data_IF_244048190934
#
_entry.id   IF_244048190934
#
_cell.length_a   1.000
_cell.length_b   1.000
_cell.length_c   1.000
_cell.angle_alpha   90.00
_cell.angle_beta   90.00
_cell.angle_gamma   90.00
#
_symmetry.space_group_name_H-M   'P 1'
#
loop_
_entity.id
_entity.type
_entity.pdbx_description
1 polymer ?
#
# COMPACT_ATOMS: atom_id res chain seq x y z
N UNK A 1 -45.42 19.52 -52.45
CA UNK A 1 -45.63 18.27 -51.74
C UNK A 1 -44.52 17.36 -52.27
N UNK A 2 -43.41 17.13 -50.84
CA UNK A 2 -42.65 16.31 -51.20
C UNK A 2 -42.33 15.06 -49.79
N UNK A 3 -41.85 14.36 -49.90
CA UNK A 3 -42.07 12.88 -48.95
C UNK A 3 -41.18 13.15 -48.22
N UNK A 4 -40.94 13.26 -47.13
CA UNK A 4 -39.35 13.07 -46.33
C UNK A 4 -39.79 11.68 -46.06
N UNK A 5 -38.31 10.83 -46.68
CA UNK A 5 -38.04 9.74 -46.05
C UNK A 5 -37.38 9.82 -44.99
N UNK A 6 -38.02 9.17 -43.62
CA UNK A 6 -36.98 8.99 -42.50
C UNK A 6 -36.37 8.00 -42.28
N UNK A 7 -34.62 7.70 -42.26
CA UNK A 7 -33.56 7.11 -42.18
C UNK A 7 -33.54 6.33 -40.64
N UNK A 8 -34.07 5.49 -40.07
CA UNK A 8 -34.16 4.91 -39.19
C UNK A 8 -33.11 3.93 -38.61
N UNK A 9 -31.87 4.99 -38.05
CA UNK A 9 -30.25 4.22 -38.14
C UNK A 9 -30.88 3.64 -36.37
N UNK A 10 -30.59 2.09 -36.71
CA UNK A 10 -30.94 1.32 -35.31
C UNK A 10 -29.61 1.41 -34.96
N UNK A 11 -29.27 1.94 -33.64
CA UNK A 11 -28.25 1.94 -33.31
C UNK A 11 -28.41 0.37 -32.25
N UNK A 12 -27.35 -0.64 -32.71
CA UNK A 12 -26.94 -1.78 -32.00
C UNK A 12 -25.73 -1.61 -30.63
N UNK A 13 -26.96 -1.84 -29.93
CA UNK A 13 -25.96 -1.66 -28.36
C UNK A 13 -25.37 -3.12 -28.70
N UNK A 14 -23.92 -3.16 -28.78
CA UNK A 14 -23.34 -4.52 -28.45
C UNK A 14 -22.94 -3.70 -26.58
N UNK A 15 -23.61 -5.06 -25.87
CA UNK A 15 -23.60 -5.06 -24.86
C UNK A 15 -22.12 -6.13 -24.58
N UNK A 16 -20.71 -4.97 -24.20
CA UNK A 16 -20.28 -5.75 -23.98
C UNK A 16 -20.35 -6.47 -22.62
N UNK A 17 -20.45 -7.55 -22.15
CA UNK A 17 -20.77 -8.23 -21.12
C UNK A 17 -19.03 -8.11 -20.33
N UNK A 18 -18.71 -7.38 -19.84
CA UNK A 18 -17.78 -7.07 -18.88
C UNK A 18 -18.28 -8.50 -17.83
N UNK A 19 -17.34 -9.63 -17.62
CA UNK A 19 -17.34 -10.39 -16.61
C UNK A 19 -16.68 -9.55 -15.06
N UNK A 20 -18.07 -9.05 -14.99
CA UNK A 20 -18.21 -8.50 -13.77
C UNK A 20 -17.62 -9.61 -12.05
N UNK A 21 -15.88 -9.45 -12.18
CA UNK A 21 -15.56 -9.99 -11.09
C UNK A 21 -17.07 -9.37 -9.81
N UNK A 22 -17.76 -9.69 -9.51
CA UNK A 22 -18.36 -8.47 -8.18
C UNK A 22 -17.47 -8.59 -7.36
N UNK A 23 -17.54 -7.19 -6.92
CA UNK A 23 -16.57 -7.14 -5.40
C UNK A 23 -16.53 -8.04 -4.02
N UNK A 24 -15.40 -8.19 -4.05
CA UNK A 24 -15.41 -9.85 -3.00
C UNK A 24 -15.71 -8.83 -1.70
N UNK A 25 -16.26 -10.01 -0.66
CA UNK A 25 -17.13 -9.01 0.36
C UNK A 25 -15.42 -9.52 1.52
N UNK A 26 -15.20 -8.13 1.80
CA UNK A 26 -14.29 -7.93 2.50
C UNK A 26 -14.67 -6.70 3.58
N UNK A 27 -12.83 -5.90 3.73
CA UNK A 27 -12.78 -4.59 4.07
C UNK A 27 -11.28 -4.88 4.26
N UNK A 28 -11.26 -2.63 3.94
CA UNK A 28 -9.43 -2.68 4.34
C UNK A 28 -9.29 -2.14 5.63
N UNK A 29 -8.17 -1.96 6.24
CA UNK A 29 -7.90 -1.04 7.21
C UNK A 29 -6.51 -0.46 6.98
N UNK A 30 -6.59 0.93 6.92
CA UNK A 30 -4.89 1.51 6.35
C UNK A 30 -4.71 2.25 7.41
N UNK A 31 -3.05 2.47 7.66
CA UNK A 31 -2.57 3.23 8.39
C UNK A 31 -1.65 4.48 7.57
N UNK A 32 -1.48 5.46 7.94
CA UNK A 32 -0.71 6.48 7.45
C UNK A 32 0.13 7.05 8.73
N UNK A 33 1.45 6.67 8.30
CA UNK A 33 2.45 7.67 9.69
C UNK A 33 3.76 8.53 8.93
N UNK A 34 3.34 9.72 8.94
CA UNK A 34 4.22 10.73 8.49
C UNK A 34 5.38 11.14 9.72
N UNK A 35 6.63 11.11 9.40
CA UNK A 35 7.77 11.55 10.14
C UNK A 35 8.10 12.83 8.96
N UNK A 36 9.09 13.88 9.38
CA UNK A 36 9.74 14.78 9.11
C UNK A 36 11.00 14.86 9.97
N UNK A 37 12.09 15.30 8.81
CA UNK A 37 13.23 15.63 9.57
C UNK A 37 14.12 16.78 8.87
N UNK A 38 14.81 17.77 9.44
CA UNK A 38 15.95 18.59 8.41
C UNK A 38 17.47 18.00 8.58
N UNK A 39 17.58 18.48 7.19
CA UNK A 39 19.12 17.75 6.68
C UNK A 39 20.08 19.31 7.22
N UNK A 40 20.62 18.18 8.56
CA UNK A 40 22.22 18.60 8.78
C UNK A 40 23.19 18.91 8.21
N UNK A 41 23.34 17.67 7.15
CA UNK A 41 24.50 17.44 6.37
C UNK A 41 24.42 16.38 5.16
N UNK A 42 25.11 16.47 4.17
CA UNK A 42 24.70 15.95 2.92
C UNK A 42 26.39 15.69 2.45
N UNK A 43 27.08 14.38 2.63
CA UNK A 43 27.99 13.78 2.44
C UNK A 43 27.85 12.83 0.93
N UNK A 44 28.05 14.00 -0.21
CA UNK A 44 28.21 13.00 -1.87
C UNK A 44 28.34 11.79 -1.90
N UNK A 45 29.98 12.02 -1.18
CA UNK A 45 30.66 10.44 -1.60
C UNK A 45 30.49 9.42 -0.82
N UNK A 46 29.62 9.49 0.17
CA UNK A 46 29.18 8.19 1.07
C UNK A 46 28.04 8.44 0.78
N UNK A 47 27.49 8.94 0.21
CA UNK A 47 25.69 9.21 -0.13
C UNK A 47 25.51 9.32 1.51
N UNK A 48 25.69 9.83 1.93
CA UNK A 48 25.35 9.87 3.66
C UNK A 48 24.41 11.10 4.05
N UNK A 49 23.57 11.21 4.41
CA UNK A 49 23.10 12.17 4.85
C UNK A 49 22.19 12.46 6.65
N UNK A 50 23.20 13.45 7.12
CA UNK A 50 22.54 13.21 8.52
C UNK A 50 21.12 14.12 8.48
N UNK A 51 20.49 13.64 9.34
CA UNK A 51 19.00 14.51 9.46
C UNK A 51 18.46 14.65 11.11
N UNK A 52 18.25 15.58 11.34
CA UNK A 52 17.66 15.87 12.46
C UNK A 52 16.19 15.51 12.72
N UNK A 53 15.65 15.15 13.39
CA UNK A 53 13.90 14.54 13.53
C UNK A 53 13.21 15.40 14.16
N UNK A 54 11.91 15.99 13.34
CA UNK A 54 11.47 17.68 13.71
C UNK A 54 10.41 17.33 14.72
N UNK A 55 10.52 15.56 15.52
CA UNK A 55 9.49 15.57 16.41
C UNK A 55 9.92 15.80 18.07
N UNK A 56 11.19 15.04 17.56
CA UNK A 56 11.85 15.23 19.08
C UNK A 56 13.72 15.60 18.91
N UNK A 57 13.79 16.13 18.23
CA UNK A 57 15.58 16.68 17.30
C UNK A 57 16.46 15.85 17.85
N UNK A 58 16.45 14.86 17.31
CA UNK A 58 17.42 13.66 17.80
C UNK A 58 17.80 13.49 15.93
N UNK A 59 19.30 13.51 16.38
CA UNK A 59 20.14 13.59 14.91
C UNK A 59 20.62 11.90 14.75
N UNK A 60 20.10 11.24 13.75
CA UNK A 60 20.92 10.15 13.00
C UNK A 60 20.98 10.40 11.49
N UNK A 61 22.05 9.43 11.04
CA UNK A 61 22.39 9.19 9.67
C UNK A 61 21.88 7.77 8.90
N UNK A 62 21.78 8.86 7.58
CA UNK A 62 20.95 7.64 6.64
C UNK A 62 21.67 7.73 5.80
N UNK A 63 21.69 6.53 4.95
CA UNK A 63 22.47 6.33 3.56
C UNK A 63 21.08 6.17 2.46
N UNK A 64 21.41 7.09 1.30
CA UNK A 64 20.73 7.38 0.25
C UNK A 64 20.77 6.26 -0.65
N UNK A 65 20.20 5.07 -1.40
CA UNK A 65 20.32 4.18 -1.69
C UNK A 65 20.57 4.87 -3.50
N UNK A 66 21.07 3.91 -4.34
CA UNK A 66 21.40 3.99 -5.69
C UNK A 66 19.97 4.45 -6.32
N UNK A 67 18.78 4.15 -5.94
CA UNK A 67 17.70 4.98 -6.60
C UNK A 67 17.52 5.72 -6.16
N UNK A 68 17.70 6.80 -5.23
CA UNK A 68 17.71 8.52 -4.77
C UNK A 68 18.69 9.15 -5.79
N UNK A 69 18.12 9.76 -6.81
CA UNK A 69 18.90 10.83 -7.92
C UNK A 69 18.83 11.95 -7.16
N UNK A 70 19.48 12.60 -8.38
CA UNK A 70 19.43 14.26 -8.05
C UNK A 70 20.17 14.49 -6.45
N UNK A 71 20.85 14.06 -5.36
CA UNK A 71 20.88 13.47 -4.45
C UNK A 71 21.63 15.23 -3.74
N UNK A 72 22.54 15.76 -5.21
CA UNK A 72 23.46 16.42 -5.29
C UNK A 72 22.69 18.10 -5.21
N UNK A 73 21.35 17.90 -5.26
CA UNK A 73 20.17 18.95 -5.03
C UNK A 73 19.96 19.24 -3.54
N UNK A 74 20.41 17.77 -2.75
CA UNK A 74 20.24 18.34 -1.33
C UNK A 74 21.18 19.10 -0.45
N UNK A 75 20.50 20.13 0.25
CA UNK A 75 21.24 20.55 1.15
C UNK A 75 21.12 21.22 2.57
N UNK A 76 21.66 21.39 3.12
CA UNK A 76 21.76 21.59 4.90
C UNK A 76 20.20 22.51 5.15
N UNK A 77 19.13 22.40 5.82
CA UNK A 77 18.24 23.42 5.81
C UNK A 77 16.93 22.45 4.79
N UNK A 78 16.65 21.57 4.04
CA UNK A 78 15.80 20.81 3.20
C UNK A 78 15.28 20.35 4.30
N UNK A 79 13.76 20.41 4.21
CA UNK A 79 12.98 19.35 4.75
C UNK A 79 13.15 17.77 3.86
N UNK A 80 12.85 16.56 4.78
CA UNK A 80 12.94 15.33 3.88
C UNK A 80 11.27 15.37 4.99
N UNK A 81 10.51 14.67 4.33
CA UNK A 81 9.00 13.91 4.61
C UNK A 81 9.24 12.63 4.05
N UNK A 82 8.77 11.54 5.16
CA UNK A 82 8.81 10.17 5.26
C UNK A 82 7.19 9.88 5.26
N UNK A 83 6.70 9.25 4.46
CA UNK A 83 4.95 8.77 4.53
C UNK A 83 5.48 7.20 4.42
N UNK A 84 5.26 6.56 5.69
CA UNK A 84 4.89 5.22 6.24
C UNK A 84 3.23 4.71 5.95
N UNK A 85 3.11 4.04 4.81
CA UNK A 85 1.85 3.62 4.68
C UNK A 85 2.13 2.13 4.72
N UNK A 86 0.13 1.82 5.51
CA UNK A 86 0.07 0.25 5.86
C UNK A 86 -0.98 -0.20 5.84
N UNK A 87 -1.22 -1.21 4.78
CA UNK A 87 -2.75 -1.51 4.56
C UNK A 87 -2.69 -3.01 4.85
N UNK A 88 -3.72 -3.05 5.34
CA UNK A 88 -4.29 -4.86 5.37
C UNK A 88 -5.96 -5.13 5.25
N UNK A 89 -5.44 -5.62 3.99
CA UNK A 89 -7.53 -6.13 3.21
C UNK A 89 -7.51 -7.52 3.53
N UNK A 90 -8.29 -7.87 3.66
CA UNK A 90 -8.99 -9.40 3.82
C UNK A 90 -10.40 -9.14 2.84
N UNK A 91 -10.59 -10.67 2.39
CA UNK A 91 -12.24 -10.32 1.56
C UNK A 91 -11.92 -11.91 1.36
N UNK A 92 -13.52 -12.61 1.22
CA UNK A 92 -13.42 -13.67 0.75
C UNK A 92 -12.36 -14.22 -0.27
N UNK A 93 -11.81 -14.87 -0.57
CA UNK A 93 -10.61 -16.10 -1.50
C UNK A 93 -11.96 -16.25 -2.81
N UNK A 94 -11.60 -16.29 -3.95
CA UNK A 94 -12.32 -17.23 -5.20
C UNK A 94 -11.96 -18.88 -5.22
N UNK A 95 -13.19 -19.38 -5.43
CA UNK A 95 -12.57 -20.97 -5.76
C UNK A 95 -11.16 -21.25 -6.56
N UNK A 96 -11.27 -20.09 -7.47
CA UNK A 96 -9.81 -19.65 -8.44
C UNK A 96 -8.14 -19.24 -7.31
N UNK A 97 -8.69 -18.98 -6.24
CA UNK A 97 -7.40 -18.50 -5.17
C UNK A 97 -6.60 -19.43 -4.54
N UNK A 98 -5.42 -19.94 -5.32
CA UNK A 98 -4.38 -21.60 -5.00
C UNK A 98 -4.35 -21.40 -3.58
N UNK A 99 -4.15 -20.33 -2.86
CA UNK A 99 -3.64 -19.96 -1.40
C UNK A 99 -2.34 -20.24 -1.40
N UNK A 100 -1.38 -20.27 -2.26
CA UNK A 100 0.37 -19.80 -2.15
C UNK A 100 0.26 -18.77 -1.72
N UNK A 101 1.30 -17.73 -1.19
CA UNK A 101 1.69 -16.88 -0.86
C UNK A 101 2.33 -16.08 -2.16
N UNK A 102 1.50 -14.86 -2.44
CA UNK A 102 2.31 -14.30 -3.70
C UNK A 102 2.66 -12.59 -2.87
N UNK A 103 4.12 -12.30 -3.80
CA UNK A 103 4.66 -10.78 -3.06
C UNK A 103 5.03 -10.28 -4.27
N UNK A 104 4.46 -9.14 -4.43
CA UNK A 104 4.73 -8.00 -4.80
C UNK A 104 5.62 -6.58 -4.69
N UNK A 105 6.77 -6.35 -5.45
CA UNK A 105 7.11 -5.39 -5.00
C UNK A 105 7.79 -4.21 -6.18
N UNK A 106 7.04 -2.79 -6.21
CA UNK A 106 7.18 -1.75 -6.57
C UNK A 106 7.95 -0.92 -5.94
N UNK A 107 9.00 -0.36 -6.88
CA UNK A 107 10.25 0.87 -6.62
C UNK A 107 9.59 2.22 -7.87
N UNK A 108 9.92 2.87 -6.92
CA UNK A 108 9.87 4.23 -7.80
C UNK A 108 10.53 5.04 -7.69
N UNK A 109 10.60 6.17 -8.37
CA UNK A 109 12.17 7.29 -8.17
C UNK A 109 11.83 8.69 -8.91
N UNK A 110 11.54 9.94 -8.14
CA UNK A 110 11.69 11.00 -9.29
C UNK A 110 12.50 10.68 -10.68
N UNK A 111 11.65 11.56 -11.09
CA UNK A 111 12.63 11.80 -12.34
C UNK A 111 13.49 12.83 -12.50
N UNK A 112 14.49 13.00 -13.63
CA UNK A 112 15.50 13.67 -13.63
C UNK A 112 15.08 14.84 -13.58
N UNK A 113 16.16 15.55 -12.35
CA UNK A 113 15.68 17.08 -12.67
C UNK A 113 15.17 17.70 -11.77
N UNK A 114 13.75 16.58 -11.11
CA UNK A 114 12.81 16.88 -10.15
C UNK A 114 13.96 16.97 -8.26
N UNK A 115 13.39 17.25 -7.69
CA UNK A 115 13.52 16.71 -6.59
C UNK A 115 13.95 15.67 -5.80
N UNK A 116 14.89 15.09 -5.11
CA UNK A 116 15.10 13.59 -4.59
C UNK A 116 13.80 13.22 -4.12
N UNK A 117 13.54 11.93 -4.41
CA UNK A 117 12.44 11.03 -3.89
C UNK A 117 12.49 9.64 -4.62
N UNK A 118 11.87 9.04 -3.64
CA UNK A 118 11.84 7.48 -3.66
C UNK A 118 10.27 7.01 -3.16
N UNK A 119 10.06 5.84 -3.83
CA UNK A 119 8.59 5.30 -3.58
C UNK A 119 9.11 4.10 -3.45
N UNK A 120 9.13 3.08 -2.63
CA UNK A 120 9.07 1.65 -2.16
C UNK A 120 7.67 1.06 -1.63
N UNK A 121 7.26 -0.12 -2.30
CA UNK A 121 5.82 -0.59 -2.30
C UNK A 121 6.33 -2.23 -1.80
N UNK A 122 5.65 -2.75 -0.85
CA UNK A 122 5.60 -4.44 -1.08
C UNK A 122 4.62 -4.87 -0.68
N UNK A 123 3.65 -6.12 -1.40
CA UNK A 123 2.61 -6.42 -1.18
C UNK A 123 2.43 -7.73 -1.13
N UNK A 124 2.06 -8.34 -0.01
CA UNK A 124 1.83 -9.70 0.31
C UNK A 124 0.78 -10.23 0.63
N UNK A 125 0.14 -11.40 -0.68
CA UNK A 125 -1.41 -11.78 -0.74
C UNK A 125 -1.35 -13.28 -0.44
N UNK A 126 -2.28 -14.04 0.37
CA UNK A 126 -2.32 -15.25 0.63
C UNK A 126 -3.54 -15.35 1.29
N UNK A 127 -4.25 -17.04 0.68
CA UNK A 127 -5.04 -17.58 1.43
C UNK A 127 -5.15 -17.95 2.83
N UNK A 128 -6.00 -17.59 3.53
CA UNK A 128 -6.04 -18.77 4.92
C UNK A 128 -7.68 -19.06 5.68
N UNK A 129 -7.28 -20.97 6.06
CA UNK A 129 -8.50 -21.19 6.70
C UNK A 129 -8.95 -20.32 7.74
N UNK A 130 -9.76 -19.95 8.05
CA UNK A 130 -10.27 -19.71 9.59
C UNK A 130 -10.50 -20.50 10.30
N UNK A 131 -10.22 -20.91 11.82
CA UNK A 131 -10.29 -21.59 12.41
C UNK A 131 -11.18 -21.02 13.57
N UNK A 132 -11.14 -19.75 13.78
CA UNK A 132 -12.13 -19.26 15.22
C UNK A 132 -11.51 -17.60 15.13
N UNK A 133 -12.46 -17.11 14.96
CA UNK A 133 -12.40 -15.77 15.46
C UNK A 133 -12.99 -15.59 16.77
N UNK A 134 -12.58 -14.88 17.94
CA UNK A 134 -12.89 -14.61 19.28
C UNK A 134 -12.93 -12.87 19.23
N UNK A 135 -14.59 -12.67 19.21
CA UNK A 135 -15.13 -11.59 19.48
C UNK A 135 -14.34 -10.14 20.45
N UNK A 136 -14.15 -10.99 21.69
CA UNK A 136 -13.96 -10.61 22.94
C UNK A 136 -12.81 -9.70 23.57
N UNK A 137 -11.53 -10.74 22.08
CA UNK A 137 -10.04 -10.29 21.90
C UNK A 137 -10.07 -9.98 20.87
N UNK A 138 -10.92 -9.99 20.08
CA UNK A 138 -10.26 -9.16 18.58
C UNK A 138 -9.51 -10.38 17.42
N UNK A 139 -9.38 -11.25 18.45
CA UNK A 139 -8.10 -12.20 18.11
C UNK A 139 -8.56 -13.31 17.14
N UNK A 140 -8.10 -13.56 15.52
CA UNK A 140 -8.47 -14.67 14.83
C UNK A 140 -7.23 -15.69 14.87
N UNK A 141 -8.21 -16.95 15.03
CA UNK A 141 -6.87 -17.99 14.52
C UNK A 141 -7.23 -18.47 13.11
N UNK A 142 -5.99 -19.40 12.54
CA UNK A 142 -6.05 -19.65 10.94
C UNK A 142 -4.96 -20.66 10.83
N UNK A 143 -5.46 -21.06 9.27
CA UNK A 143 -4.56 -22.04 9.04
C UNK A 143 -3.76 -21.16 7.77
N UNK A 144 -2.27 -20.99 7.80
CA UNK A 144 -1.75 -20.63 6.57
C UNK A 144 -1.90 -21.92 5.80
N UNK A 145 -1.45 -21.29 4.59
CA UNK A 145 -0.91 -22.26 3.58
C UNK A 145 0.24 -23.35 3.62
N UNK A 146 1.04 -23.32 4.37
CA UNK A 146 1.83 -24.24 4.51
C UNK A 146 1.44 -25.28 5.55
N UNK A 147 0.03 -25.19 6.23
CA UNK A 147 -0.80 -25.90 7.27
C UNK A 147 -0.11 -25.34 8.39
N UNK A 148 0.07 -24.27 8.56
CA UNK A 148 0.46 -24.16 10.32
C UNK A 148 -0.65 -23.20 10.57
N UNK A 149 -1.47 -23.07 12.01
CA UNK A 149 -2.09 -22.56 12.87
C UNK A 149 -1.32 -21.34 13.16
N UNK A 150 -1.92 -20.23 13.01
CA UNK A 150 -1.26 -18.84 13.34
C UNK A 150 -2.61 -18.08 13.81
N UNK A 151 -2.19 -17.24 14.99
CA UNK A 151 -3.14 -15.75 15.40
C UNK A 151 -2.59 -14.77 15.12
N UNK A 152 -3.44 -13.58 14.85
CA UNK A 152 -3.15 -12.17 14.73
C UNK A 152 -4.53 -10.91 15.40
N UNK A 153 -3.77 -10.24 15.57
CA UNK A 153 -4.94 -9.28 16.05
C UNK A 153 -5.76 -8.67 15.14
N UNK A 154 -7.42 -8.82 15.09
CA UNK A 154 -7.88 -7.86 13.68
C UNK A 154 -8.36 -6.77 13.76
N UNK A 155 -7.89 -5.93 12.88
CA UNK A 155 -7.88 -4.28 12.86
C UNK A 155 -9.38 -4.13 13.25
N UNK A 156 -9.57 -3.01 13.83
CA UNK A 156 -10.98 -2.64 13.94
C UNK A 156 -12.13 -2.77 12.80
N UNK A 157 -11.63 -1.99 11.40
CA UNK A 157 -12.33 -2.21 10.52
C UNK A 157 -12.65 -3.41 9.65
N UNK A 158 -11.98 -4.19 10.18
CA UNK A 158 -12.01 -6.28 9.75
C UNK A 158 -13.07 -6.56 10.77
N UNK A 159 -13.01 -6.36 11.86
CA UNK A 159 -13.58 -7.11 12.84
C UNK A 159 -15.03 -7.22 12.62
N UNK A 160 -15.44 -6.85 11.61
CA UNK A 160 -17.44 -6.59 11.42
C UNK A 160 -16.89 -8.21 10.17
N UNK A 161 -15.84 -7.82 9.26
CA UNK A 161 -15.99 -8.91 8.48
C UNK A 161 -15.21 -10.51 8.88
N UNK A 162 -14.59 -10.80 9.64
CA UNK A 162 -14.09 -11.33 10.76
C UNK A 162 -15.29 -12.31 11.62
N UNK A 163 -16.13 -11.56 12.40
CA UNK A 163 -17.28 -11.86 13.11
C UNK A 163 -18.35 -12.76 12.16
N UNK A 164 -18.40 -12.39 11.23
CA UNK A 164 -19.27 -13.23 9.71
C UNK A 164 -18.84 -14.08 9.14
N UNK A 165 -17.34 -14.61 9.36
CA UNK A 165 -16.64 -15.52 9.09
C UNK A 165 -16.77 -17.03 10.23
N UNK A 166 -17.19 -17.86 9.52
CA UNK A 166 -17.15 -19.37 10.68
C UNK A 166 -15.86 -20.34 9.93
N UNK A 167 -15.56 -21.28 11.02
CA UNK A 167 -14.74 -21.97 10.67
C UNK A 167 -14.39 -22.09 9.18
N UNK A 168 -13.36 -23.11 9.10
CA UNK A 168 -13.31 -23.33 7.44
C UNK A 168 -13.33 -22.14 6.30
N UNK A 169 -14.19 -20.83 6.41
CA UNK A 169 -13.82 -20.15 5.34
C UNK A 169 -12.70 -19.86 4.77
N UNK A 170 -12.49 -19.51 3.75
CA UNK A 170 -11.08 -19.32 3.04
C UNK A 170 -11.50 -17.97 3.02
N UNK A 171 -10.00 -17.31 3.31
CA UNK A 171 -9.99 -15.48 3.25
C UNK A 171 -8.91 -15.21 2.85
N UNK A 172 -8.76 -14.55 1.44
CA UNK A 172 -7.57 -13.91 1.12
C UNK A 172 -7.04 -12.44 1.88
N UNK A 173 -6.34 -12.85 2.60
CA UNK A 173 -5.20 -11.69 2.92
C UNK A 173 -4.13 -11.12 2.29
N UNK A 174 -4.65 -9.63 2.32
CA UNK A 174 -3.31 -8.85 1.61
C UNK A 174 -2.80 -7.85 2.45
N UNK A 175 -1.64 -7.59 2.90
CA UNK A 175 -0.61 -6.45 3.04
C UNK A 175 -0.16 -6.02 2.57
N UNK A 176 0.28 -4.67 2.47
CA UNK A 176 0.75 -3.65 1.77
C UNK A 176 1.11 -2.74 2.85
N UNK A 177 2.78 -2.80 2.60
CA UNK A 177 3.80 -1.55 3.16
C UNK A 177 4.29 -1.03 2.21
N UNK A 178 4.38 0.38 2.08
CA UNK A 178 4.85 1.18 1.46
C UNK A 178 5.32 2.72 2.16
N UNK A 179 6.76 2.92 1.52
CA UNK A 179 7.63 4.17 1.86
C UNK A 179 7.97 4.74 1.30
N UNK A 180 7.16 5.99 1.36
CA UNK A 180 7.20 7.27 -0.18
C UNK A 180 8.52 8.31 0.81
N UNK A 181 9.48 8.52 0.58
CA UNK A 181 10.15 9.69 1.01
C UNK A 181 10.20 11.15 -0.27
N UNK A 182 10.07 11.92 0.20
CA UNK A 182 10.29 13.14 -0.58
C UNK A 182 11.47 14.34 0.10
N UNK A 183 11.65 15.61 -0.69
CA UNK A 183 12.51 16.34 -0.01
C UNK A 183 11.84 17.35 -0.50
N UNK A 184 12.27 18.33 0.05
CA UNK A 184 11.35 19.72 -0.01
C UNK A 184 12.58 21.20 0.27
N UNK A 185 12.71 21.78 -0.29
CA UNK A 185 13.31 23.31 0.06
C UNK A 185 13.22 23.68 1.09
N UNK A 186 14.20 24.40 1.94
CA UNK A 186 14.15 25.31 3.11
C UNK A 186 13.39 26.69 2.77
N UNK A 187 12.63 27.06 3.23
CA UNK A 187 11.74 28.26 3.21
C UNK A 187 12.53 29.05 3.39
N UNK A 188 13.03 30.18 2.11
CA UNK A 188 13.69 31.33 2.11
C UNK A 188 13.26 32.18 2.93
N UNK A 189 14.54 32.70 4.02
CA UNK A 189 14.41 33.47 4.96
C UNK A 189 14.45 34.74 4.39
#
# INVERSE_FOLDING_TARGET
MPHAIGLMAAFLLMACSEMGVGPRQGGTQETLTRASATVEAVDQSTRQVRLRDNADGTSFVVTAGPEVRNLDQVAAGDQVNVDFYRAVTASMADPADTGEAMTATVAGRAPEGARPGALAATSESMVVTVVNYDDSTGIATFRTPDGRTRTAAVPPNLRSFARSRGPGSRVLVTMTDAVAVSVTEAAAS
#
